data_IF_556064311793
#
_entry.id   IF_556064311793
#
_cell.length_a   1.000
_cell.length_b   1.000
_cell.length_c   1.000
_cell.angle_alpha   90.00
_cell.angle_beta   90.00
_cell.angle_gamma   90.00
#
_symmetry.space_group_name_H-M   'P 1'
#
loop_
_entity.id
_entity.type
_entity.pdbx_description
1 polymer ?
#
# COMPACT_ATOMS: atom_id res chain seq x y z
N UNK A 1 -14.63 23.00 -5.79
CA UNK A 1 -15.80 22.64 -7.13
C UNK A 1 -17.09 23.48 -6.31
N UNK A 2 -17.80 24.12 -7.30
CA UNK A 2 -19.07 24.92 -6.66
C UNK A 2 -18.52 26.13 -6.56
N UNK A 3 -17.38 26.56 -5.69
CA UNK A 3 -16.59 27.61 -5.72
C UNK A 3 -15.05 27.51 -5.19
N UNK A 4 -14.24 28.62 -5.14
CA UNK A 4 -13.13 28.15 -4.32
C UNK A 4 -13.59 28.65 -3.01
N UNK A 5 -13.99 28.49 -2.36
CA UNK A 5 -14.07 28.93 -0.78
C UNK A 5 -14.19 28.14 -0.04
N UNK A 6 -13.18 28.16 0.61
CA UNK A 6 -12.88 27.57 1.94
C UNK A 6 -14.24 27.16 2.44
N UNK A 7 -14.32 25.66 3.18
CA UNK A 7 -16.13 25.50 4.02
C UNK A 7 -15.45 24.94 4.86
N UNK A 8 -15.58 25.43 6.14
CA UNK A 8 -15.32 24.44 7.71
C UNK A 8 -16.70 23.70 8.21
N UNK A 9 -16.71 22.97 8.49
CA UNK A 9 -18.00 22.16 9.00
C UNK A 9 -17.40 21.74 10.64
N UNK A 10 -18.47 22.47 11.61
CA UNK A 10 -18.08 21.59 13.02
C UNK A 10 -19.35 20.67 13.45
N UNK A 11 -19.01 19.57 13.27
CA UNK A 11 -19.50 18.56 13.79
C UNK A 11 -19.51 17.90 15.43
N UNK A 12 -20.45 17.69 15.89
CA UNK A 12 -20.17 16.64 17.30
C UNK A 12 -20.49 15.71 17.10
N UNK A 13 -19.94 14.40 17.70
CA UNK A 13 -20.06 13.32 17.08
C UNK A 13 -20.25 12.32 19.13
N UNK A 14 -20.90 11.84 19.48
CA UNK A 14 -21.34 10.90 20.62
C UNK A 14 -20.69 9.88 20.02
N UNK A 15 -19.34 9.71 21.79
CA UNK A 15 -18.42 8.47 21.74
C UNK A 15 -19.70 7.36 21.89
N UNK A 16 -19.29 6.27 21.30
CA UNK A 16 -19.71 5.05 21.12
C UNK A 16 -18.87 3.89 20.50
N UNK A 17 -18.23 3.32 20.58
CA UNK A 17 -17.37 1.93 19.91
C UNK A 17 -17.67 1.39 18.67
N UNK A 18 -19.56 1.23 18.24
CA UNK A 18 -19.87 0.67 18.09
C UNK A 18 -20.08 1.46 16.66
N UNK A 19 -21.13 2.77 16.91
CA UNK A 19 -21.22 3.85 16.35
C UNK A 19 -20.21 5.09 15.95
N UNK A 20 -19.35 5.19 16.24
CA UNK A 20 -18.22 5.83 16.03
C UNK A 20 -17.59 6.04 14.69
N UNK A 21 -17.09 5.04 14.31
CA UNK A 21 -16.42 4.49 13.24
C UNK A 21 -17.68 4.87 11.99
N UNK A 22 -18.68 4.42 12.03
CA UNK A 22 -20.19 4.76 10.83
C UNK A 22 -20.84 5.92 11.00
N UNK A 23 -20.90 6.15 11.68
CA UNK A 23 -20.96 7.95 11.72
C UNK A 23 -20.30 9.12 11.04
N UNK A 24 -19.00 8.62 11.71
CA UNK A 24 -17.75 9.41 11.55
C UNK A 24 -17.37 9.35 10.20
N UNK A 25 -17.61 8.43 9.55
CA UNK A 25 -17.63 7.83 7.98
C UNK A 25 -18.56 8.73 7.21
N UNK A 26 -19.94 8.62 7.54
CA UNK A 26 -20.93 9.19 7.27
C UNK A 26 -21.02 10.90 6.85
N UNK A 27 -20.48 11.57 8.71
CA UNK A 27 -20.46 12.77 8.26
C UNK A 27 -19.11 13.16 7.60
N UNK A 28 -18.30 13.07 7.44
CA UNK A 28 -17.26 12.84 6.50
C UNK A 28 -17.74 13.00 4.92
N UNK A 29 -18.05 11.83 4.35
CA UNK A 29 -18.35 11.74 3.32
C UNK A 29 -19.65 13.02 3.01
N UNK A 30 -20.91 12.87 3.79
CA UNK A 30 -22.15 14.33 3.98
C UNK A 30 -21.82 15.57 3.56
N UNK A 31 -20.57 15.86 4.57
CA UNK A 31 -19.95 17.19 4.40
C UNK A 31 -19.59 17.65 3.28
N UNK A 32 -18.68 16.50 2.72
CA UNK A 32 -17.99 16.91 1.53
C UNK A 32 -18.71 16.91 0.48
N UNK A 33 -19.65 16.28 0.15
CA UNK A 33 -21.27 16.14 -0.90
C UNK A 33 -22.77 17.24 -0.71
N UNK A 34 -22.20 17.82 0.83
CA UNK A 34 -23.19 18.79 0.93
C UNK A 34 -23.78 20.03 -0.05
N UNK A 35 -23.20 20.15 -0.92
CA UNK A 35 -23.03 20.96 -2.13
C UNK A 35 -23.97 20.38 -3.75
N UNK A 36 -23.51 18.85 -3.46
CA UNK A 36 -23.87 18.31 -4.23
C UNK A 36 -22.91 17.11 -4.94
N UNK A 37 -23.13 16.23 -6.22
CA UNK A 37 -22.17 15.44 -6.49
C UNK A 37 -20.74 16.10 -7.05
N UNK A 38 -20.20 15.44 -6.75
CA UNK A 38 -18.65 15.69 -7.66
C UNK A 38 -18.62 15.70 -9.24
N UNK A 39 -17.96 16.07 -9.78
CA UNK A 39 -17.79 16.21 -11.16
C UNK A 39 -17.55 14.90 -11.81
N UNK A 40 -17.77 13.94 -12.99
CA UNK A 40 -17.53 12.70 -12.98
C UNK A 40 -16.35 12.51 -13.18
N UNK A 41 -15.40 13.03 -13.77
CA UNK A 41 -13.76 13.14 -13.82
C UNK A 41 -13.51 14.31 -12.62
N UNK A 42 -12.65 13.76 -11.38
CA UNK A 42 -12.66 14.80 -10.16
C UNK A 42 -11.25 13.83 -9.14
N UNK A 43 -10.63 14.42 -8.94
CA UNK A 43 -9.30 14.09 -7.85
C UNK A 43 -10.07 15.09 -6.28
N UNK A 44 -9.43 13.81 -5.17
CA UNK A 44 -9.97 14.62 -3.55
C UNK A 44 -8.23 14.54 -3.30
N UNK A 45 -7.74 15.30 -3.21
CA UNK A 45 -6.75 15.39 -2.38
C UNK A 45 -7.20 15.59 -1.05
N UNK A 46 -6.68 14.89 0.26
CA UNK A 46 -7.17 15.17 1.78
C UNK A 46 -6.19 14.36 2.44
N UNK A 47 -6.02 15.34 3.80
CA UNK A 47 -5.43 15.50 5.03
C UNK A 47 -6.30 14.86 6.15
N UNK A 48 -6.24 13.89 7.11
CA UNK A 48 -7.01 13.27 8.37
C UNK A 48 -5.81 13.17 9.44
N UNK A 49 -5.85 13.81 10.71
CA UNK A 49 -5.84 13.80 11.72
C UNK A 49 -6.71 13.24 13.10
N UNK A 50 -6.57 12.01 13.37
CA UNK A 50 -7.28 11.72 14.63
C UNK A 50 -6.42 11.86 15.96
N UNK A 51 -6.81 12.72 17.02
CA UNK A 51 -6.28 12.99 18.01
C UNK A 51 -6.61 11.87 19.06
N UNK A 52 -5.89 11.09 19.64
CA UNK A 52 -6.31 10.42 20.73
C UNK A 52 -5.13 11.29 21.96
N UNK A 53 -6.57 10.48 23.59
CA UNK A 53 -6.09 10.55 24.23
C UNK A 53 -4.67 10.17 24.80
N UNK A 54 -3.96 10.56 25.13
CA UNK A 54 -2.34 10.32 26.22
C UNK A 54 -1.22 9.25 25.00
N UNK A 55 -1.78 9.48 23.49
CA UNK A 55 -1.03 8.99 23.03
C UNK A 55 -0.67 9.63 21.66
N UNK A 56 0.31 9.25 20.76
CA UNK A 56 0.62 10.19 19.31
C UNK A 56 -0.95 10.00 18.06
N UNK A 57 -1.04 11.33 18.09
CA UNK A 57 -2.03 11.40 16.89
C UNK A 57 -1.94 10.65 15.57
N UNK A 58 -2.82 10.04 14.68
CA UNK A 58 -3.13 8.91 13.67
C UNK A 58 -2.95 9.95 12.91
N UNK A 59 -2.28 10.29 11.70
CA UNK A 59 -1.89 11.41 10.35
C UNK A 59 -1.65 10.48 9.35
N UNK A 60 -2.92 11.30 8.95
CA UNK A 60 -2.97 10.39 6.81
C UNK A 60 -2.67 11.71 5.65
N UNK A 61 -2.15 11.03 4.73
CA UNK A 61 -1.80 11.90 3.06
C UNK A 61 -2.23 11.10 2.25
N UNK A 62 -3.17 11.65 1.95
CA UNK A 62 -3.91 10.69 0.50
C UNK A 62 -4.31 11.26 -0.74
N UNK A 63 -4.39 10.50 -1.84
CA UNK A 63 -5.08 11.07 -3.22
C UNK A 63 -6.15 9.65 -3.47
N UNK A 64 -7.09 10.31 -4.26
CA UNK A 64 -8.24 8.93 -4.92
C UNK A 64 -8.66 10.00 -5.92
N UNK A 65 -9.31 9.45 -7.42
CA UNK A 65 -9.64 10.05 -8.35
C UNK A 65 -10.36 8.97 -8.92
N UNK A 66 -11.75 9.53 -9.31
CA UNK A 66 -12.88 8.97 -9.96
C UNK A 66 -14.25 8.23 -8.98
N UNK A 67 -13.76 8.42 -7.37
CA UNK A 67 -14.37 7.28 -6.75
C UNK A 67 -15.18 8.19 -6.12
N UNK A 68 -15.47 9.24 -5.76
CA UNK A 68 -16.18 10.20 -5.08
C UNK A 68 -15.25 10.57 -3.86
N UNK A 69 -16.12 10.59 -2.57
CA UNK A 69 -15.24 10.66 -1.73
C UNK A 69 -15.23 8.92 -0.76
N UNK A 70 -15.07 7.95 -1.23
CA UNK A 70 -15.05 6.93 -0.86
C UNK A 70 -14.15 6.17 -0.20
N UNK A 71 -12.99 6.62 -0.70
CA UNK A 71 -11.60 6.53 0.00
C UNK A 71 -11.46 6.98 1.48
N UNK A 72 -11.42 8.48 1.61
CA UNK A 72 -11.69 9.42 2.53
C UNK A 72 -12.71 8.52 3.79
N UNK A 73 -13.70 8.10 3.30
CA UNK A 73 -14.33 7.57 4.25
C UNK A 73 -14.33 6.51 4.69
N UNK A 74 -13.96 5.27 3.82
CA UNK A 74 -13.38 3.82 4.27
C UNK A 74 -12.13 4.25 5.20
N UNK A 75 -11.31 4.94 4.61
CA UNK A 75 -10.22 4.90 5.89
C UNK A 75 -10.01 5.23 7.05
N UNK A 76 -11.31 6.09 7.67
CA UNK A 76 -11.47 6.90 8.82
C UNK A 76 -12.01 5.39 9.10
N UNK A 77 -13.42 4.99 8.80
CA UNK A 77 -13.79 3.96 9.04
C UNK A 77 -13.10 2.65 9.69
N UNK A 78 -12.06 2.43 8.69
CA UNK A 78 -11.21 1.42 9.07
C UNK A 78 -10.14 1.52 10.23
N UNK A 79 -9.94 2.99 10.25
CA UNK A 79 -8.39 3.55 11.55
C UNK A 79 -9.45 3.18 12.56
N UNK A 80 -10.89 3.88 12.34
CA UNK A 80 -11.39 4.35 13.57
C UNK A 80 -11.64 2.44 14.66
N UNK A 81 -12.51 1.71 13.59
CA UNK A 81 -12.70 0.49 13.44
C UNK A 81 -11.94 -0.19 14.70
N UNK A 82 -10.43 -0.04 14.01
CA UNK A 82 -9.44 -0.76 14.32
C UNK A 82 -9.00 -0.21 15.73
N UNK A 83 -8.75 1.05 15.92
CA UNK A 83 -8.40 1.61 16.95
C UNK A 83 -9.62 1.63 17.90
N UNK A 84 -10.60 2.03 17.97
CA UNK A 84 -11.81 1.68 19.16
C UNK A 84 -12.39 -0.09 19.01
N UNK A 85 -11.98 -0.99 18.77
CA UNK A 85 -12.22 -2.39 18.95
C UNK A 85 -10.73 -3.35 18.64
N UNK A 86 -9.65 -2.67 19.27
CA UNK A 86 -8.64 -3.16 19.11
C UNK A 86 -8.47 -3.87 20.74
N UNK A 87 -7.46 -5.13 21.06
CA UNK A 87 -7.17 -6.36 21.79
C UNK A 87 -6.55 -5.74 23.10
N UNK A 88 -6.04 -4.71 22.80
CA UNK A 88 -4.57 -3.94 23.67
C UNK A 88 -4.95 -2.86 24.66
N UNK A 89 -5.15 -1.93 23.99
CA UNK A 89 -5.91 -0.69 25.04
C UNK A 89 -6.90 0.00 24.60
N UNK A 90 -7.53 0.79 25.78
CA UNK A 90 -8.48 1.48 25.41
C UNK A 90 -7.96 2.63 24.46
N UNK A 91 -7.97 3.19 23.24
CA UNK A 91 -7.76 4.24 22.52
C UNK A 91 -8.87 5.14 22.24
N UNK A 92 -8.88 6.02 23.05
CA UNK A 92 -10.52 6.95 22.86
C UNK A 92 -9.91 8.04 21.86
N UNK A 93 -10.41 8.31 20.61
CA UNK A 93 -10.57 9.96 19.85
C UNK A 93 -11.25 10.86 20.69
N UNK A 94 -10.55 12.29 20.50
CA UNK A 94 -10.77 13.43 21.28
C UNK A 94 -11.17 14.38 20.01
N UNK A 95 -10.54 14.44 18.75
CA UNK A 95 -11.37 14.83 17.70
C UNK A 95 -10.67 14.38 16.56
N UNK A 96 -11.42 14.58 15.52
CA UNK A 96 -11.37 14.33 13.99
C UNK A 96 -11.09 15.51 13.10
N UNK A 97 -10.14 15.43 12.56
CA UNK A 97 -10.04 16.58 11.35
C UNK A 97 -9.76 16.14 10.01
N UNK A 98 -10.30 16.47 9.08
CA UNK A 98 -9.84 16.51 7.91
C UNK A 98 -9.89 17.57 6.66
N UNK A 99 -9.27 17.73 6.22
CA UNK A 99 -8.99 18.37 4.95
C UNK A 99 -8.70 17.74 3.71
N UNK A 100 -9.85 18.46 3.04
CA UNK A 100 -10.08 17.91 1.51
C UNK A 100 -10.31 18.78 0.74
N UNK A 101 -9.38 18.71 -0.80
CA UNK A 101 -9.71 19.47 -1.61
C UNK A 101 -9.69 19.21 -3.00
N UNK A 102 -10.73 19.07 -3.60
CA UNK A 102 -11.28 18.58 -4.92
C UNK A 102 -11.58 19.47 -6.40
N UNK A 103 -10.58 19.23 -7.05
CA UNK A 103 -10.55 19.27 -8.21
C UNK A 103 -11.01 18.71 -9.63
N UNK A 104 -11.80 19.11 -10.22
CA UNK A 104 -11.99 18.54 -11.48
C UNK A 104 -11.42 17.95 -12.80
N UNK A 105 -10.14 16.98 -12.17
CA UNK A 105 -9.36 16.50 -13.18
C UNK A 105 -9.54 15.22 -12.49
N UNK A 106 -8.84 14.28 -13.36
CA UNK A 106 -8.66 12.78 -13.23
C UNK A 106 -7.28 12.92 -12.61
N UNK A 107 -7.03 12.30 -12.16
CA UNK A 107 -5.18 11.73 -11.68
C UNK A 107 -4.83 10.38 -11.33
N UNK A 108 -6.03 9.52 -12.22
CA UNK A 108 -5.56 7.81 -12.23
C UNK A 108 -5.26 7.74 -13.80
N UNK A 109 -4.18 7.45 -14.11
CA UNK A 109 -3.00 6.33 -14.86
C UNK A 109 -3.44 5.06 -14.55
N UNK A 110 -3.80 4.69 -15.51
CA UNK A 110 -4.17 3.07 -16.43
C UNK A 110 -2.57 2.40 -17.02
N UNK A 111 -2.28 1.19 -16.44
CA UNK A 111 -1.10 0.52 -17.16
C UNK A 111 -1.73 -0.08 -18.83
N UNK A 112 -1.27 1.21 -19.44
CA UNK A 112 -1.64 0.74 -20.75
C UNK A 112 -0.74 -0.50 -21.64
N UNK A 113 0.89 -0.27 -21.61
CA UNK A 113 1.53 -1.61 -22.14
C UNK A 113 2.69 -1.47 -21.25
N UNK A 114 3.17 -2.47 -21.39
CA UNK A 114 4.96 -2.53 -20.87
C UNK A 114 5.62 -3.79 -21.32
N UNK A 115 7.17 -2.93 -21.46
CA UNK A 115 7.99 -3.43 -22.62
C UNK A 115 9.29 -3.54 -21.75
N UNK A 116 10.36 -4.95 -21.92
CA UNK A 116 11.47 -4.81 -21.59
C UNK A 116 12.34 -4.70 -22.34
N UNK A 117 13.72 -3.09 -22.10
CA UNK A 117 14.71 -3.68 -23.23
C UNK A 117 15.76 -4.81 -23.83
N UNK A 118 15.21 -5.54 -22.46
CA UNK A 118 15.51 -7.05 -22.86
C UNK A 118 15.23 -8.19 -22.37
N UNK A 119 14.53 -8.84 -23.20
CA UNK A 119 13.36 -10.21 -22.93
C UNK A 119 14.47 -11.25 -22.19
N UNK A 120 15.88 -11.37 -22.46
CA UNK A 120 16.78 -12.51 -21.88
C UNK A 120 17.42 -11.63 -21.36
N UNK A 121 18.06 -12.15 -20.45
CA UNK A 121 19.08 -11.02 -19.18
C UNK A 121 20.00 -12.65 -17.93
N UNK A 122 21.06 -11.99 -17.93
CA UNK A 122 21.74 -13.01 -17.04
C UNK A 122 21.77 -12.44 -15.37
N UNK A 123 22.42 -13.32 -14.65
CA UNK A 123 22.25 -12.39 -13.27
C UNK A 123 22.87 -11.81 -12.92
N UNK A 124 22.85 -10.33 -11.91
CA UNK A 124 23.77 -9.59 -12.12
C UNK A 124 23.23 -8.01 -12.78
N UNK A 125 22.53 -8.50 -13.84
CA UNK A 125 22.49 -7.35 -14.84
C UNK A 125 21.32 -6.65 -14.33
N UNK A 126 21.22 -5.31 -14.66
CA UNK A 126 20.35 -4.19 -14.81
C UNK A 126 19.08 -4.46 -15.71
N UNK A 127 17.57 -4.73 -16.14
CA UNK A 127 17.03 -4.69 -16.76
C UNK A 127 15.85 -3.00 -16.98
N UNK A 128 16.26 -2.97 -17.76
CA UNK A 128 14.84 -1.61 -18.12
C UNK A 128 13.33 -1.46 -18.46
N UNK A 129 12.22 -1.47 -17.59
CA UNK A 129 10.98 -1.58 -18.04
C UNK A 129 10.22 -0.17 -18.33
N UNK A 130 10.29 -0.29 -19.55
CA UNK A 130 8.92 1.13 -20.28
C UNK A 130 8.26 0.56 -20.26
N UNK A 131 7.42 1.93 -19.52
CA UNK A 131 5.84 1.79 -18.97
C UNK A 131 5.09 2.98 -19.66
N UNK A 132 4.16 2.52 -20.34
CA UNK A 132 3.09 3.41 -21.24
C UNK A 132 1.93 3.05 -20.08
N UNK A 133 1.80 4.80 -19.83
CA UNK A 133 0.72 4.81 -19.26
C UNK A 133 -0.62 5.72 -19.50
N UNK A 134 -1.96 5.91 -19.28
CA UNK A 134 -2.96 6.68 -19.82
C UNK A 134 -4.27 6.70 -18.88
N UNK A 135 -4.01 8.04 -18.63
CA UNK A 135 -5.21 8.88 -18.31
C UNK A 135 -6.16 8.71 -19.19
N UNK A 136 -7.81 9.51 -18.34
CA UNK A 136 -8.77 9.42 -19.14
C UNK A 136 -8.56 10.97 -20.14
N UNK A 137 -8.75 10.84 -20.92
CA UNK A 137 -8.76 11.66 -22.03
C UNK A 137 -7.49 12.66 -21.98
N UNK A 138 -6.20 11.64 -21.62
CA UNK A 138 -4.67 12.79 -22.04
C UNK A 138 -4.14 11.80 -22.77
N UNK A 139 -3.18 12.68 -23.17
CA UNK A 139 -2.35 11.69 -24.08
C UNK A 139 -1.37 10.90 -23.02
N UNK A 140 -0.97 9.38 -23.78
CA UNK A 140 -0.22 8.51 -23.40
C UNK A 140 0.88 9.00 -22.74
N UNK A 141 1.54 9.28 -21.57
CA UNK A 141 2.66 9.17 -20.70
C UNK A 141 3.78 7.80 -20.63
N UNK A 142 4.75 7.93 -21.18
CA UNK A 142 5.75 6.55 -20.42
C UNK A 142 6.64 7.35 -19.56
N UNK A 143 7.08 5.92 -19.16
CA UNK A 143 8.10 6.02 -17.60
C UNK A 143 9.31 5.15 -17.78
N UNK A 144 10.13 4.80 -16.93
CA UNK A 144 11.04 4.17 -17.01
C UNK A 144 11.35 3.47 -15.98
N UNK A 145 11.70 2.22 -15.50
CA UNK A 145 11.79 1.63 -14.38
C UNK A 145 13.22 0.58 -14.43
N UNK A 146 14.49 0.86 -13.38
CA UNK A 146 15.34 0.06 -13.44
C UNK A 146 15.47 -1.19 -12.50
N UNK A 147 15.71 -2.48 -12.60
CA UNK A 147 15.56 -3.65 -11.85
C UNK A 147 17.03 -4.42 -11.89
N UNK A 148 17.63 -4.13 -10.78
CA UNK A 148 18.99 -5.13 -10.96
C UNK A 148 18.43 -6.50 -10.53
N UNK A 149 18.84 -7.81 -11.77
CA UNK A 149 18.44 -8.90 -11.42
C UNK A 149 19.17 -9.24 -10.55
N UNK A 150 19.19 -10.30 -9.52
CA UNK A 150 20.33 -11.07 -8.51
C UNK A 150 21.00 -12.09 -8.90
N UNK A 151 22.12 -11.57 -8.49
CA UNK A 151 23.45 -12.97 -8.92
C UNK A 151 23.10 -13.80 -8.28
N UNK A 152 22.09 -14.26 -7.53
CA UNK A 152 21.94 -15.77 -7.23
C UNK A 152 20.52 -16.06 -7.98
N UNK A 153 19.92 -15.91 -9.12
CA UNK A 153 18.72 -16.26 -9.82
C UNK A 153 19.06 -17.29 -11.09
N UNK A 154 18.62 -18.44 -10.38
CA UNK A 154 18.62 -19.45 -11.30
C UNK A 154 18.00 -19.31 -12.78
N UNK A 155 18.87 -19.81 -13.70
CA UNK A 155 18.04 -19.78 -14.73
C UNK A 155 16.45 -20.48 -15.03
N UNK A 156 15.54 -19.69 -15.84
CA UNK A 156 14.14 -20.00 -15.72
C UNK A 156 13.13 -18.48 -16.67
N UNK A 157 12.14 -18.74 -16.78
CA UNK A 157 11.21 -17.67 -16.94
C UNK A 157 10.63 -17.32 -15.76
N UNK A 158 10.57 -15.87 -15.44
CA UNK A 158 9.99 -15.44 -14.55
C UNK A 158 8.81 -14.71 -14.78
N UNK A 159 7.62 -14.36 -13.48
CA UNK A 159 7.07 -13.30 -13.85
C UNK A 159 7.52 -12.25 -13.56
N UNK A 160 7.73 -10.97 -14.32
CA UNK A 160 8.22 -9.98 -13.74
C UNK A 160 6.76 -8.73 -13.60
N UNK A 161 6.27 -8.52 -12.42
CA UNK A 161 4.94 -7.92 -12.06
C UNK A 161 4.97 -6.23 -12.23
N UNK A 162 3.94 -5.77 -12.75
CA UNK A 162 3.60 -4.26 -12.40
C UNK A 162 2.99 -3.74 -11.96
N UNK A 163 2.79 -3.28 -10.70
CA UNK A 163 1.89 -3.05 -9.78
C UNK A 163 1.67 -1.60 -9.65
N UNK A 164 0.63 -0.91 -9.61
CA UNK A 164 0.20 0.10 -9.16
C UNK A 164 -0.30 0.41 -7.88
N UNK A 165 0.28 1.32 -6.60
CA UNK A 165 -0.05 0.94 -4.82
C UNK A 165 -1.56 0.16 -4.47
N UNK A 166 -2.11 0.22 -4.94
CA UNK A 166 -3.21 -0.40 -4.74
C UNK A 166 -3.00 -1.96 -4.94
N UNK A 167 -3.00 -2.54 -5.53
CA UNK A 167 -2.36 -4.05 -6.48
C UNK A 167 -1.04 -4.26 -5.58
N UNK A 168 0.18 -3.41 -5.27
CA UNK A 168 1.41 -3.49 -4.67
C UNK A 168 1.22 -4.17 -2.65
N UNK A 169 0.04 -2.80 -2.59
CA UNK A 169 -0.13 -3.16 -1.06
C UNK A 169 -1.18 -4.42 -0.84
N UNK A 170 -2.01 -5.17 -2.21
CA UNK A 170 -2.42 -6.11 -1.92
C UNK A 170 -1.42 -7.68 -2.19
N UNK A 171 -0.43 -7.19 -2.97
CA UNK A 171 0.70 -8.35 -3.28
C UNK A 171 1.66 -8.26 -1.84
N UNK A 172 1.89 -6.97 -1.32
CA UNK A 172 2.47 -7.06 0.10
C UNK A 172 1.98 -8.40 1.46
N UNK A 173 0.41 -7.60 1.37
CA UNK A 173 -0.60 -8.20 2.25
C UNK A 173 -0.12 -10.00 1.81
N UNK A 174 -0.32 -10.40 0.89
CA UNK A 174 -0.44 -12.02 0.47
C UNK A 174 1.05 -12.47 0.82
N UNK A 175 2.28 -11.58 0.36
CA UNK A 175 3.14 -12.39 0.23
C UNK A 175 4.52 -11.93 1.54
N UNK A 176 4.20 -11.13 2.18
CA UNK A 176 4.59 -11.25 3.23
C UNK A 176 3.97 -10.51 4.45
N UNK A 177 2.43 -11.07 5.11
CA UNK A 177 1.80 -10.44 6.02
C UNK A 177 2.22 -10.38 7.67
N UNK A 178 3.17 -11.24 7.76
CA UNK A 178 4.21 -10.74 8.97
C UNK A 178 4.84 -9.18 9.37
N UNK A 179 5.15 -8.46 8.23
CA UNK A 179 4.91 -7.28 8.27
C UNK A 179 3.44 -6.52 8.67
N UNK A 180 2.80 -6.78 8.89
CA UNK A 180 1.89 -6.33 9.12
C UNK A 180 1.20 -7.06 10.96
N UNK A 181 1.81 -7.62 11.11
CA UNK A 181 1.24 -7.89 12.45
C UNK A 181 1.73 -7.21 13.69
N UNK A 182 0.56 -6.81 14.20
CA UNK A 182 0.34 -5.82 15.57
C UNK A 182 0.41 -6.75 16.40
N UNK A 183 1.34 -6.21 17.96
CA UNK A 183 1.13 -6.70 18.91
C UNK A 183 1.02 -6.24 20.28
N UNK A 184 0.69 -4.52 20.19
CA UNK A 184 0.67 -3.59 21.20
C UNK A 184 -0.03 -2.66 20.26
N UNK A 185 -0.73 -1.44 21.19
CA UNK A 185 -1.09 -0.14 20.85
C UNK A 185 -0.16 0.38 19.95
N UNK A 186 1.05 0.39 20.01
CA UNK A 186 2.29 1.28 19.41
C UNK A 186 2.54 0.86 18.21
N UNK A 187 2.31 -0.48 18.27
CA UNK A 187 2.37 -1.39 16.82
C UNK A 187 1.16 -1.54 15.82
N UNK A 188 0.08 -1.24 16.65
CA UNK A 188 -1.16 -0.44 15.60
C UNK A 188 -0.64 0.59 14.85
N UNK A 189 -1.16 1.94 15.99
CA UNK A 189 -0.83 3.23 15.10
C UNK A 189 0.28 3.24 14.40
N UNK A 190 1.67 2.34 15.20
CA UNK A 190 2.70 2.72 13.60
C UNK A 190 2.19 1.68 12.21
N UNK A 191 1.37 0.77 12.75
CA UNK A 191 1.16 0.07 11.40
C UNK A 191 0.09 0.94 10.47
N UNK A 192 -0.75 1.31 11.34
CA UNK A 192 -1.98 2.11 10.85
C UNK A 192 -1.13 3.70 9.92
N UNK A 193 -0.37 4.12 10.28
CA UNK A 193 0.14 5.15 9.47
C UNK A 193 1.18 4.33 8.79
N UNK A 194 1.98 3.66 8.70
CA UNK A 194 2.59 2.88 7.87
C UNK A 194 1.22 2.50 6.52
N UNK A 195 0.39 1.96 6.83
CA UNK A 195 -0.61 1.38 5.21
C UNK A 195 -1.60 2.94 5.06
N UNK A 196 -1.71 3.82 5.69
CA UNK A 196 -2.50 5.00 5.12
C UNK A 196 -1.66 5.96 4.78
N UNK A 197 -0.49 6.25 4.66
CA UNK A 197 0.51 6.96 3.97
C UNK A 197 1.42 5.95 2.99
N UNK A 198 1.31 5.26 2.69
CA UNK A 198 1.97 4.38 1.49
C UNK A 198 1.42 5.08 0.35
N UNK A 199 2.56 5.83 -0.46
CA UNK A 199 2.26 6.64 -1.23
C UNK A 199 1.41 5.95 -2.82
N UNK A 200 0.34 6.63 -3.17
CA UNK A 200 -0.42 6.26 -4.31
C UNK A 200 0.07 6.46 -5.53
N UNK A 201 1.23 7.19 -5.61
CA UNK A 201 1.83 7.64 -6.99
C UNK A 201 2.90 7.29 -7.32
N UNK A 202 2.84 5.71 -6.81
CA UNK A 202 3.59 4.65 -7.36
C UNK A 202 3.64 4.26 -8.35
N UNK A 203 4.61 3.38 -9.12
CA UNK A 203 4.77 2.11 -9.85
C UNK A 203 5.74 1.01 -9.33
N UNK A 204 5.47 0.03 -8.88
CA UNK A 204 6.21 -1.13 -8.41
C UNK A 204 6.44 -2.01 -9.61
N UNK A 205 7.60 -2.38 -10.17
CA UNK A 205 8.28 -3.09 -10.60
C UNK A 205 8.70 -4.45 -9.55
N UNK A 206 8.18 -5.55 -9.31
CA UNK A 206 8.08 -6.78 -8.45
C UNK A 206 8.76 -8.18 -9.32
N UNK A 207 10.24 -8.54 -9.05
CA UNK A 207 10.25 -9.70 -9.78
C UNK A 207 10.55 -10.62 -8.14
N UNK A 208 9.35 -11.63 -8.29
CA UNK A 208 9.62 -13.06 -7.28
C UNK A 208 10.96 -13.91 -7.59
N UNK A 209 11.61 -14.10 -6.11
CA UNK A 209 12.66 -14.92 -6.22
C UNK A 209 12.28 -16.25 -5.28
N UNK A 210 12.78 -17.14 -6.32
CA UNK A 210 12.82 -18.58 -6.01
C UNK A 210 13.35 -18.80 -4.08
N UNK A 211 13.04 -19.35 -3.31
CA UNK A 211 13.61 -19.17 -1.94
C UNK A 211 14.67 -20.30 -2.46
N UNK A 212 16.13 -20.00 -2.16
CA UNK A 212 17.08 -20.92 -2.17
C UNK A 212 17.09 -21.22 -1.04
N UNK A 213 17.63 -22.71 -0.49
CA UNK A 213 17.49 -22.94 1.17
C UNK A 213 18.51 -22.36 1.58
N UNK A 214 19.31 -21.58 1.50
CA UNK A 214 20.61 -20.57 2.35
C UNK A 214 19.67 -19.61 2.93
N UNK A 215 18.92 -18.78 2.03
CA UNK A 215 17.85 -17.86 2.47
C UNK A 215 17.23 -18.14 3.63
N UNK A 216 16.41 -18.98 3.82
CA UNK A 216 15.54 -19.56 4.67
C UNK A 216 16.12 -19.41 6.44
N UNK A 217 17.56 -20.16 6.15
CA UNK A 217 18.20 -19.84 7.60
C UNK A 217 18.53 -18.74 8.39
N UNK A 218 18.59 -17.67 7.62
CA UNK A 218 19.20 -16.14 8.17
C UNK A 218 18.55 -15.48 8.51
N UNK A 219 16.97 -15.45 7.71
CA UNK A 219 16.05 -14.10 8.62
C UNK A 219 14.70 -14.57 9.34
N UNK A 220 14.96 -15.79 9.54
CA UNK A 220 14.24 -16.47 10.90
C UNK A 220 14.27 -16.12 12.06
N UNK A 221 15.42 -15.84 12.41
CA UNK A 221 16.40 -16.07 13.86
C UNK A 221 17.20 -15.28 13.60
N UNK A 222 17.50 -13.64 13.98
CA UNK A 222 18.48 -12.86 14.16
C UNK A 222 19.19 -13.23 15.49
N UNK A 223 18.50 -13.92 16.62
CA UNK A 223 19.06 -14.10 18.04
C UNK A 223 18.78 -15.01 18.79
N UNK A 224 19.28 -16.51 17.77
CA UNK A 224 18.70 -17.41 19.10
C UNK A 224 20.36 -18.00 19.63
N UNK A 225 20.45 -18.02 21.16
CA UNK A 225 21.14 -18.49 21.78
C UNK A 225 21.76 -20.14 21.32
N UNK A 226 23.08 -20.40 21.33
CA UNK A 226 23.54 -21.60 20.73
C UNK A 226 22.85 -23.07 21.24
N UNK A 227 22.42 -22.70 22.53
CA UNK A 227 21.65 -23.61 23.27
C UNK A 227 20.36 -23.92 22.95
N UNK A 228 19.49 -23.52 21.87
CA UNK A 228 18.36 -23.21 21.33
C UNK A 228 18.19 -23.88 20.13
N UNK A 229 19.38 -23.78 19.13
CA UNK A 229 19.64 -24.29 17.94
C UNK A 229 19.66 -25.97 18.04
N UNK A 230 20.06 -26.64 19.27
CA UNK A 230 20.08 -28.15 19.56
C UNK A 230 18.61 -28.80 19.67
N UNK A 231 17.75 -28.00 19.97
CA UNK A 231 16.25 -28.01 19.80
C UNK A 231 15.56 -28.08 17.76
N UNK A 232 15.94 -27.57 17.83
CA UNK A 232 15.86 -27.44 16.16
C UNK A 232 16.31 -28.71 15.41
N UNK A 233 17.31 -29.48 15.68
CA UNK A 233 17.86 -30.57 15.03
C UNK A 233 16.79 -31.70 15.34
N UNK A 234 15.70 -31.50 16.16
CA UNK A 234 14.77 -32.58 16.84
C UNK A 234 13.63 -32.78 16.20
N UNK A 235 13.36 -31.72 15.18
CA UNK A 235 11.64 -31.20 15.35
C UNK A 235 11.71 -32.18 13.82
N UNK A 236 11.29 -33.31 13.41
CA UNK A 236 10.76 -33.69 12.53
C UNK A 236 8.88 -33.52 12.58
N UNK A 237 8.87 -32.24 13.10
CA UNK A 237 7.48 -32.15 13.26
C UNK A 237 7.29 -30.46 13.33
N UNK A 238 8.15 -30.02 12.25
CA UNK A 238 7.48 -28.63 12.02
C UNK A 238 6.33 -28.85 11.37
N UNK A 239 5.11 -28.15 10.95
CA UNK A 239 4.00 -27.71 10.61
C UNK A 239 4.34 -27.27 8.99
N UNK A 240 3.93 -27.74 7.84
CA UNK A 240 4.61 -27.13 6.49
C UNK A 240 5.22 -25.60 6.31
N UNK A 241 5.85 -25.32 6.75
CA UNK A 241 6.80 -24.37 6.66
C UNK A 241 6.29 -23.30 5.47
N UNK A 242 5.47 -22.51 5.10
CA UNK A 242 5.28 -21.39 3.95
C UNK A 242 6.41 -20.75 3.55
N UNK A 243 6.30 -21.62 1.78
CA UNK A 243 8.13 -21.06 1.58
C UNK A 243 7.51 -19.44 1.79
N UNK A 244 9.51 -19.06 2.42
CA UNK A 244 9.39 -17.44 2.55
C UNK A 244 9.62 -17.50 1.17
N UNK A 245 8.47 -16.24 0.68
CA UNK A 245 8.15 -15.42 -0.59
C UNK A 245 9.30 -14.48 -0.50
N UNK A 246 10.57 -14.67 -1.64
CA UNK A 246 11.19 -13.47 -1.40
C UNK A 246 11.13 -12.81 -2.81
N UNK A 247 11.21 -11.54 -2.68
CA UNK A 247 11.04 -10.68 -4.05
C UNK A 247 12.15 -9.75 -4.11
N UNK A 248 12.60 -9.51 -5.36
CA UNK A 248 13.28 -8.05 -5.47
C UNK A 248 12.20 -6.78 -6.12
N UNK A 249 12.32 -6.12 -6.27
CA UNK A 249 11.67 -4.70 -6.23
C UNK A 249 12.54 -3.11 -6.53
N UNK A 250 12.00 -2.73 -7.76
CA UNK A 250 12.39 -1.49 -7.83
C UNK A 250 10.64 -0.47 -8.14
N UNK A 251 10.82 0.95 -7.90
CA UNK A 251 10.08 1.99 -8.23
C UNK A 251 10.17 3.24 -8.42
N UNK A 252 8.98 4.03 -9.05
CA UNK A 252 9.31 4.77 -9.61
C UNK A 252 8.13 5.98 -9.23
N UNK A 253 8.40 7.20 -8.90
CA UNK A 253 7.19 8.13 -8.27
C UNK A 253 6.81 9.23 -9.93
N UNK A 254 5.63 9.01 -9.74
CA UNK A 254 4.90 9.78 -10.63
C UNK A 254 4.02 10.82 -10.03
N UNK A 255 3.18 11.79 -10.64
CA UNK A 255 2.31 12.44 -10.48
C UNK A 255 0.96 12.60 -10.85
N UNK A 256 0.41 10.80 -11.20
CA UNK A 256 -0.30 10.05 -10.99
C UNK A 256 -0.56 8.85 -10.40
N UNK A 257 -2.17 8.74 -9.94
CA UNK A 257 -2.26 7.72 -9.29
C UNK A 257 -2.09 6.77 -10.31
N UNK A 258 -1.33 5.09 -10.32
CA UNK A 258 -1.42 3.75 -11.04
C UNK A 258 -2.11 3.00 -10.81
N UNK A 259 -3.30 2.44 -11.43
CA UNK A 259 -4.31 1.54 -11.25
C UNK A 259 -3.74 0.48 -12.24
N UNK A 260 -4.27 -0.59 -11.60
CA UNK A 260 -4.15 -2.05 -12.12
C UNK A 260 -3.07 -2.57 -12.20
N UNK A 261 -2.43 -3.56 -13.00
CA UNK A 261 -0.71 -4.71 -12.63
C UNK A 261 -1.04 -4.70 -14.16
N UNK A 262 0.22 -5.27 -14.58
CA UNK A 262 0.50 -5.80 -15.76
C UNK A 262 1.90 -6.90 -15.65
N UNK A 263 1.80 -7.57 -16.07
CA UNK A 263 2.88 -8.98 -15.96
C UNK A 263 3.83 -9.26 -17.19
N UNK A 264 4.71 -8.93 -17.24
CA UNK A 264 5.85 -9.51 -18.59
C UNK A 264 6.62 -10.58 -17.87
N UNK A 265 6.86 -11.76 -18.94
CA UNK A 265 7.59 -12.87 -18.86
C UNK A 265 9.38 -11.90 -18.99
N UNK A 266 9.97 -12.67 -18.12
CA UNK A 266 11.72 -12.57 -18.21
C UNK A 266 12.37 -13.52 -18.15
N UNK A 267 13.15 -13.76 -18.72
CA UNK A 267 14.19 -14.72 -19.38
C UNK A 267 15.35 -14.74 -18.73
N UNK A 268 15.78 -15.54 -17.67
CA UNK A 268 17.30 -15.51 -17.02
C UNK A 268 17.99 -17.10 -17.90
N UNK A 269 18.83 -16.31 -18.31
CA UNK A 269 19.82 -17.47 -19.02
C UNK A 269 20.84 -17.77 -17.93
N UNK A 270 21.73 -18.95 -17.99
CA UNK A 270 23.09 -19.26 -17.16
C UNK A 270 24.22 -18.20 -17.89
N UNK A 271 25.42 -17.87 -17.19
CA UNK A 271 26.49 -16.87 -17.64
C UNK A 271 26.86 -18.10 -19.34
#
# INVERSE_FOLDING_TARGET
YNDPKVRTYACRLAYDREYTPMIGRLVAQASALMQGPLPPEHTVSYQGRIAVKDGEPITFENISSGRSVTEVGSELLSTLTLLLNNPFDVVKPESIELDMVIEPADSTAAIWSAQLSKAVVKPGQTITVEVMLQTFREARATTSIELKIPETMPAGKYPLQLLGATTYNSFLNQNAPQRFRVVDTQSLVTGLNRVLNMPRNRLYVVLPVPATGLAMRRHELPDLPPTRMALLQDARRLQPMEPYKNWVESNVELDKIVSGAAQIELTVEQP
#
